data_IF_138835706492
#
_entry.id   IF_138835706492
#
_cell.length_a   1.000
_cell.length_b   1.000
_cell.length_c   1.000
_cell.angle_alpha   90.00
_cell.angle_beta   90.00
_cell.angle_gamma   90.00
#
_symmetry.space_group_name_H-M   'P 1'
#
loop_
_entity.id
_entity.type
_entity.pdbx_description
1 polymer ?
#
# COMPACT_ATOMS: atom_id res chain seq x y z
N UNK A 1 -13.97 -1.89 -13.11
CA UNK A 1 -14.14 -0.82 -11.80
C UNK A 1 -13.27 -0.61 -10.74
N UNK A 2 -13.63 0.41 -9.94
CA UNK A 2 -12.50 1.09 -9.09
C UNK A 2 -13.11 0.91 -7.80
N UNK A 3 -12.21 -0.02 -6.92
CA UNK A 3 -12.54 -0.53 -5.45
C UNK A 3 -12.01 1.34 -4.29
N UNK A 4 -12.40 1.38 -3.38
CA UNK A 4 -12.53 2.67 -2.46
C UNK A 4 -12.65 2.21 -1.19
N UNK A 5 -11.59 2.07 -0.26
CA UNK A 5 -11.28 2.19 1.02
C UNK A 5 -11.13 3.39 1.55
N UNK A 6 -12.33 3.63 2.40
CA UNK A 6 -11.92 5.19 3.27
C UNK A 6 -12.32 5.19 4.99
N UNK A 7 -11.87 6.28 5.27
CA UNK A 7 -12.01 6.50 6.83
C UNK A 7 -12.11 7.68 7.33
N UNK A 8 -13.00 7.88 8.07
CA UNK A 8 -13.69 9.27 8.68
C UNK A 8 -12.42 9.73 9.64
N UNK A 9 -11.54 10.54 9.44
CA UNK A 9 -10.46 10.92 10.16
C UNK A 9 -11.22 11.93 11.68
N UNK A 10 -10.41 11.56 12.85
CA UNK A 10 -10.49 12.17 13.98
C UNK A 10 -12.06 12.30 14.88
N UNK A 11 -12.76 10.61 14.15
CA UNK A 11 -13.97 10.49 14.91
C UNK A 11 -13.87 10.14 16.75
N UNK A 12 -13.00 9.80 17.10
CA UNK A 12 -12.50 9.28 18.11
C UNK A 12 -12.46 10.99 19.33
N UNK A 13 -11.69 11.50 18.24
CA UNK A 13 -11.38 13.30 19.34
C UNK A 13 -12.76 13.69 19.53
N UNK A 14 -13.40 13.69 18.50
CA UNK A 14 -14.95 14.21 18.34
C UNK A 14 -15.61 13.84 19.33
N UNK A 15 -15.93 12.37 19.57
CA UNK A 15 -16.38 11.42 20.62
C UNK A 15 -16.28 11.90 21.94
N UNK A 16 -14.54 12.20 21.86
CA UNK A 16 -14.06 12.22 23.32
C UNK A 16 -13.96 13.71 23.80
N UNK A 17 -14.38 14.51 22.88
CA UNK A 17 -14.77 16.04 23.06
C UNK A 17 -15.88 16.89 23.14
N UNK A 18 -16.87 16.32 21.96
CA UNK A 18 -18.54 16.83 22.38
C UNK A 18 -19.93 15.75 22.69
N UNK A 19 -18.55 13.94 23.01
CA UNK A 19 -20.21 13.04 22.90
C UNK A 19 -20.17 12.23 21.66
N UNK A 20 -20.44 11.03 21.79
CA UNK A 20 -20.69 10.50 20.77
C UNK A 20 -22.06 10.74 19.97
N UNK A 21 -23.13 11.59 19.91
CA UNK A 21 -24.16 12.00 18.94
C UNK A 21 -23.04 12.85 17.94
N UNK A 22 -22.38 13.67 18.37
CA UNK A 22 -21.40 14.50 17.71
C UNK A 22 -20.49 13.81 16.65
N UNK A 23 -20.09 12.36 17.34
CA UNK A 23 -19.30 11.16 16.57
C UNK A 23 -20.47 11.18 15.39
N UNK A 24 -21.78 10.46 15.58
CA UNK A 24 -22.79 10.23 14.43
C UNK A 24 -23.29 10.69 13.84
N UNK A 25 -22.84 12.58 13.90
CA UNK A 25 -23.32 13.46 12.85
C UNK A 25 -22.13 13.01 11.89
N UNK A 26 -21.12 13.74 12.61
CA UNK A 26 -19.85 13.60 11.54
C UNK A 26 -19.74 12.29 11.06
N UNK A 27 -20.14 10.81 10.92
CA UNK A 27 -20.45 9.81 10.52
C UNK A 27 -21.47 9.48 9.42
N UNK A 28 -22.64 10.63 10.11
CA UNK A 28 -23.80 11.17 8.95
C UNK A 28 -23.35 11.87 7.87
N UNK A 29 -22.54 12.54 8.34
CA UNK A 29 -21.88 13.97 7.29
C UNK A 29 -20.79 12.95 6.21
N UNK A 30 -20.18 12.22 6.61
CA UNK A 30 -19.38 12.22 5.70
C UNK A 30 -19.77 10.87 4.38
N UNK A 31 -20.98 10.02 5.17
CA UNK A 31 -21.72 9.00 4.42
C UNK A 31 -22.59 9.89 3.55
N UNK A 32 -23.19 10.89 4.06
CA UNK A 32 -23.63 11.49 2.90
C UNK A 32 -22.93 12.30 1.58
N UNK A 33 -21.90 12.90 2.24
CA UNK A 33 -21.06 13.40 0.94
C UNK A 33 -20.52 11.96 0.27
N UNK A 34 -19.71 11.03 0.80
CA UNK A 34 -19.93 10.07 -0.12
C UNK A 34 -20.79 9.56 -1.03
N UNK A 35 -22.11 9.30 -0.52
CA UNK A 35 -23.13 9.12 -1.28
C UNK A 35 -23.52 10.11 -2.32
N UNK A 36 -23.38 11.08 -2.27
CA UNK A 36 -23.84 12.12 -3.18
C UNK A 36 -22.59 12.26 -4.54
N UNK A 37 -21.37 12.23 -3.86
CA UNK A 37 -20.53 11.64 -4.92
C UNK A 37 -20.23 10.64 -5.64
N UNK A 38 -20.58 9.52 -5.14
CA UNK A 38 -19.78 8.17 -5.56
C UNK A 38 -21.64 7.11 -5.79
N UNK A 39 -22.97 7.51 -5.62
CA UNK A 39 -24.30 6.71 -5.67
C UNK A 39 -24.41 6.91 -7.03
N UNK A 40 -23.92 7.81 -8.04
CA UNK A 40 -24.34 7.93 -9.59
C UNK A 40 -23.41 6.88 -10.19
N UNK A 41 -22.41 6.28 -9.87
CA UNK A 41 -21.40 5.35 -10.43
C UNK A 41 -21.43 3.95 -9.61
N UNK A 42 -21.71 3.95 -8.43
CA UNK A 42 -21.39 2.45 -7.79
C UNK A 42 -22.46 2.31 -6.58
N UNK A 43 -21.62 1.72 -5.48
CA UNK A 43 -22.41 1.89 -4.49
C UNK A 43 -21.80 2.16 -3.40
N UNK A 44 -21.94 3.05 -2.15
CA UNK A 44 -20.90 3.07 -1.26
C UNK A 44 -21.23 2.31 0.15
N UNK A 45 -20.45 1.47 0.91
CA UNK A 45 -20.84 0.61 2.08
C UNK A 45 -20.17 1.33 2.97
N UNK A 46 -20.93 1.76 4.36
CA UNK A 46 -20.21 1.45 5.67
C UNK A 46 -19.43 -0.24 6.19
N UNK A 47 -18.55 -0.46 6.46
CA UNK A 47 -18.07 -1.69 7.01
C UNK A 47 -17.90 -1.84 8.34
N UNK A 48 -18.10 -0.31 9.05
CA UNK A 48 -17.32 -0.58 10.67
C UNK A 48 -16.77 0.40 11.26
N UNK A 49 -17.86 0.94 12.08
CA UNK A 49 -17.29 2.43 12.97
C UNK A 49 -17.36 3.66 11.95
N UNK A 50 -15.84 3.83 11.67
CA UNK A 50 -15.26 4.87 10.87
C UNK A 50 -15.03 4.50 9.56
N UNK A 51 -15.44 2.86 9.06
CA UNK A 51 -14.35 2.69 8.21
C UNK A 51 -15.56 2.84 7.16
N UNK A 52 -15.71 3.14 5.49
CA UNK A 52 -16.10 3.16 4.04
C UNK A 52 -15.65 1.77 3.26
N UNK A 53 -15.99 1.70 2.60
CA UNK A 53 -16.12 1.12 0.75
C UNK A 53 -17.01 1.19 -0.20
N UNK A 54 -16.42 1.80 -1.60
CA UNK A 54 -17.03 1.74 -2.49
C UNK A 54 -16.61 1.35 -3.80
N UNK A 55 -17.56 0.61 -4.63
CA UNK A 55 -17.47 -0.33 -5.55
C UNK A 55 -17.57 0.76 -7.05
N UNK A 56 -17.12 1.22 -7.87
CA UNK A 56 -17.56 2.30 -8.61
C UNK A 56 -17.17 2.12 -9.91
N UNK A 57 -18.30 1.53 -11.01
CA UNK A 57 -18.31 1.00 -12.18
C UNK A 57 -17.71 1.71 -13.64
N UNK A 58 -16.36 2.72 -13.41
CA UNK A 58 -15.87 3.60 -13.61
C UNK A 58 -14.86 3.23 -14.82
N UNK A 59 -14.18 3.66 -15.56
CA UNK A 59 -13.10 4.22 -16.11
C UNK A 59 -11.61 4.87 -15.54
N UNK A 60 -10.58 4.49 -15.02
CA UNK A 60 -9.33 5.14 -14.03
C UNK A 60 -9.60 6.84 -14.37
N UNK A 61 -9.52 7.12 -15.41
CA UNK A 61 -9.78 8.88 -16.05
C UNK A 61 -11.02 9.37 -15.40
N UNK A 62 -11.78 8.50 -15.91
CA UNK A 62 -13.13 8.90 -15.10
C UNK A 62 -13.00 9.04 -13.15
N UNK A 63 -12.54 8.31 -12.42
CA UNK A 63 -12.32 8.53 -11.85
C UNK A 63 -11.63 9.72 -11.08
N UNK A 64 -10.72 10.03 -11.94
CA UNK A 64 -9.60 10.98 -11.43
C UNK A 64 -10.26 12.08 -11.41
N UNK A 65 -11.28 12.15 -12.15
CA UNK A 65 -12.32 13.37 -12.34
C UNK A 65 -12.97 13.52 -11.14
N UNK A 66 -13.77 12.20 -10.60
CA UNK A 66 -14.36 12.29 -10.00
C UNK A 66 -14.00 12.60 -8.40
N UNK A 67 -12.45 11.75 -8.15
CA UNK A 67 -11.41 11.93 -6.82
C UNK A 67 -12.02 13.12 -6.61
N UNK A 68 -11.38 14.60 -7.52
CA UNK A 68 -11.26 15.56 -7.29
C UNK A 68 -12.24 16.41 -6.98
N UNK A 69 -13.18 15.69 -7.34
CA UNK A 69 -14.64 16.79 -7.19
C UNK A 69 -14.80 16.01 -5.81
N UNK A 70 -14.87 14.75 -5.57
CA UNK A 70 -14.82 14.42 -3.92
C UNK A 70 -13.66 15.46 -2.96
N UNK A 71 -12.47 15.23 -3.66
CA UNK A 71 -11.71 16.29 -2.37
C UNK A 71 -11.74 18.03 -2.22
N UNK A 72 -12.59 18.57 -3.05
CA UNK A 72 -13.02 19.59 -3.15
C UNK A 72 -14.71 19.52 -2.12
N UNK A 73 -15.34 18.93 -2.28
CA UNK A 73 -16.18 18.28 -1.25
C UNK A 73 -16.03 18.19 -0.18
N UNK A 74 -14.86 17.36 0.20
CA UNK A 74 -14.55 17.55 1.90
C UNK A 74 -13.96 18.69 2.03
N UNK A 75 -12.97 19.21 0.76
CA UNK A 75 -12.49 20.48 1.86
C UNK A 75 -13.55 22.03 2.06
N UNK A 76 -14.57 21.88 1.05
CA UNK A 76 -15.50 23.21 1.57
C UNK A 76 -16.25 22.86 2.35
N UNK A 77 -16.81 21.00 2.96
CA UNK A 77 -17.65 20.95 3.82
C UNK A 77 -17.71 21.94 5.27
N UNK A 78 -18.61 22.25 5.52
CA UNK A 78 -18.61 22.88 6.80
C UNK A 78 -20.74 22.83 6.99
N UNK A 79 -20.44 22.47 8.50
CA UNK A 79 -21.79 22.37 9.30
C UNK A 79 -21.61 22.97 10.70
N UNK A 80 -22.62 23.42 10.99
CA UNK A 80 -22.61 24.15 12.49
C UNK A 80 -22.02 23.34 13.73
N UNK A 81 -21.45 22.06 13.65
CA UNK A 81 -21.18 21.16 15.17
C UNK A 81 -19.60 20.78 14.46
N UNK A 82 -19.75 20.47 13.10
CA UNK A 82 -18.50 19.91 12.86
C UNK A 82 -18.09 20.79 11.72
N UNK A 83 -16.73 21.34 12.18
CA UNK A 83 -15.92 22.75 12.11
C UNK A 83 -15.38 22.25 10.10
N UNK A 84 -14.87 20.79 10.45
CA UNK A 84 -13.96 20.52 9.38
C UNK A 84 -14.58 18.99 9.02
N UNK A 85 -14.62 18.86 7.85
CA UNK A 85 -14.66 16.92 7.43
C UNK A 85 -13.37 17.02 7.13
N UNK A 86 -12.68 15.42 7.74
CA UNK A 86 -11.75 15.12 6.64
C UNK A 86 -11.90 13.61 6.98
N UNK A 87 -11.82 12.68 5.09
CA UNK A 87 -11.37 11.11 5.34
C UNK A 87 -10.59 11.00 4.17
N UNK A 88 -10.25 10.09 5.04
CA UNK A 88 -8.64 9.53 4.42
C UNK A 88 -8.99 7.98 3.42
N UNK A 89 -8.95 8.00 2.27
CA UNK A 89 -9.21 7.20 1.45
C UNK A 89 -7.88 6.41 0.64
N UNK A 90 -7.86 4.81 0.03
CA UNK A 90 -7.14 4.62 -0.98
C UNK A 90 -8.42 3.65 -1.92
N UNK A 91 -7.73 3.74 -3.71
CA UNK A 91 -8.22 2.96 -4.15
C UNK A 91 -7.41 2.13 -5.48
N UNK A 92 -8.28 1.54 -5.96
CA UNK A 92 -7.80 0.48 -6.31
C UNK A 92 -8.46 0.15 -7.83
N UNK A 93 -7.67 0.12 -9.20
CA UNK A 93 -8.14 -0.43 -10.20
C UNK A 93 -8.56 -1.62 -10.36
N UNK A 94 -9.19 -2.24 -11.12
CA UNK A 94 -9.52 -3.77 -11.87
C UNK A 94 -8.70 -3.72 -12.76
N UNK A 95 -8.46 -3.18 -13.45
CA UNK A 95 -7.44 -3.27 -14.32
C UNK A 95 -6.41 -2.48 -14.13
N UNK A 96 -5.69 -2.48 -12.81
CA UNK A 96 -4.16 -1.65 -12.41
C UNK A 96 -3.73 -3.05 -12.58
N UNK A 97 -3.74 -4.49 -12.55
CA UNK A 97 -2.97 -5.88 -12.71
C UNK A 97 -4.20 -6.97 -12.82
N UNK A 98 -3.94 -8.19 -12.95
CA UNK A 98 -4.59 -9.12 -12.80
C UNK A 98 -4.41 -9.98 -11.26
N UNK A 99 -5.93 -9.88 -10.25
CA UNK A 99 -6.18 -9.89 -9.27
C UNK A 99 -6.73 -11.18 -9.14
N UNK A 100 -6.14 -11.70 -7.90
CA UNK A 100 -6.77 -13.19 -7.32
C UNK A 100 -8.03 -13.46 -6.74
N UNK A 101 -8.33 -12.30 -6.15
CA UNK A 101 -9.78 -11.83 -5.57
C UNK A 101 -10.18 -10.29 -5.09
N UNK A 102 -10.81 -10.35 -4.86
CA UNK A 102 -11.67 -9.13 -4.42
C UNK A 102 -10.98 -8.75 -3.16
N UNK A 103 -10.82 -9.34 -2.04
CA UNK A 103 -10.08 -9.41 -0.91
C UNK A 103 -8.46 -8.72 -1.17
N UNK A 104 -7.74 -9.65 -2.13
CA UNK A 104 -6.78 -8.84 -2.68
C UNK A 104 -6.47 -7.15 -3.61
N UNK A 105 -7.53 -6.89 -3.94
CA UNK A 105 -8.27 -5.32 -4.37
C UNK A 105 -8.21 -5.01 -3.04
N UNK A 106 -9.02 -5.49 -1.91
CA UNK A 106 -9.27 -4.51 -0.77
C UNK A 106 -8.25 -4.05 0.17
N UNK A 107 -7.32 -4.84 0.37
CA UNK A 107 -6.13 -5.11 1.40
C UNK A 107 -4.91 -4.17 0.70
N UNK A 108 -4.70 -4.26 -0.86
CA UNK A 108 -4.38 -2.96 -1.31
C UNK A 108 -4.96 -1.62 -1.46
N UNK A 109 -6.25 -1.26 -1.47
CA UNK A 109 -6.37 0.07 -1.05
C UNK A 109 -6.84 0.46 -0.08
N UNK A 110 -6.64 -0.45 1.03
CA UNK A 110 -6.65 -0.24 2.68
C UNK A 110 -4.88 0.34 3.21
N UNK A 111 -4.35 -0.08 2.53
CA UNK A 111 -2.55 0.46 2.58
C UNK A 111 -2.84 1.64 2.35
N UNK A 112 -3.55 1.80 0.94
CA UNK A 112 -3.44 3.00 0.36
C UNK A 112 -4.02 3.89 1.19
N UNK A 113 -5.13 3.60 1.43
CA UNK A 113 -5.85 4.92 2.63
C UNK A 113 -5.20 5.03 4.09
N UNK A 114 -4.07 3.70 4.29
CA UNK A 114 -3.48 3.98 6.01
C UNK A 114 -2.25 5.14 5.59
N UNK A 115 -1.83 5.05 4.39
CA UNK A 115 -0.76 5.73 4.06
C UNK A 115 -1.56 7.25 4.05
N UNK A 116 -2.56 7.49 3.61
CA UNK A 116 -2.60 8.96 3.97
C UNK A 116 -3.47 9.18 5.09
N UNK A 117 -4.11 8.32 5.62
CA UNK A 117 -4.42 8.66 7.50
C UNK A 117 -3.36 9.05 7.93
N UNK A 118 -1.62 8.24 7.35
CA UNK A 118 -0.81 8.84 8.33
C UNK A 118 -0.75 10.14 8.37
N UNK A 119 -0.49 10.11 7.14
CA UNK A 119 0.04 11.61 6.29
C UNK A 119 -0.92 13.21 7.41
N UNK A 120 -2.38 12.73 7.07
CA UNK A 120 -2.87 13.77 7.86
C UNK A 120 -3.04 14.03 9.70
N UNK A 121 -2.77 12.42 10.03
CA UNK A 121 -2.48 12.81 11.85
C UNK A 121 -0.65 13.25 12.07
N UNK A 122 0.40 13.28 11.05
CA UNK A 122 1.32 13.60 11.29
C UNK A 122 1.15 15.18 10.74
N UNK A 123 0.57 15.72 9.48
CA UNK A 123 0.32 16.84 9.56
C UNK A 123 -0.55 17.70 10.46
N UNK A 124 -1.36 17.44 11.65
CA UNK A 124 -2.11 17.70 12.31
C UNK A 124 -1.55 17.45 13.90
N UNK A 125 -0.35 16.62 13.90
CA UNK A 125 0.20 16.95 15.46
C UNK A 125 -0.53 15.61 16.22
N UNK A 126 -1.33 14.85 16.05
CA UNK A 126 -1.77 14.16 16.70
C UNK A 126 -1.32 12.68 17.03
N UNK A 127 -0.49 12.77 17.68
CA UNK A 127 -0.27 11.38 18.14
C UNK A 127 -0.53 10.03 18.66
N UNK A 128 -1.53 9.03 17.37
CA UNK A 128 -1.96 8.30 17.69
C UNK A 128 -1.24 6.67 18.20
N UNK A 129 -1.14 6.64 19.98
CA UNK A 129 -0.87 5.40 20.21
C UNK A 129 -1.54 4.59 20.01
N UNK A 130 -1.17 3.56 18.67
CA UNK A 130 -1.58 2.13 18.68
C UNK A 130 -2.03 1.79 17.28
N UNK A 131 -1.49 1.46 16.46
CA UNK A 131 -1.79 0.44 15.14
C UNK A 131 -1.27 0.80 13.88
N UNK A 132 -1.21 2.01 13.13
CA UNK A 132 -1.17 2.14 12.35
C UNK A 132 0.53 2.77 12.28
N UNK A 133 0.79 3.44 12.50
CA UNK A 133 2.32 3.82 12.73
C UNK A 133 3.07 2.64 12.72
N UNK A 134 3.62 1.65 13.08
CA UNK A 134 4.05 0.63 12.84
C UNK A 134 3.80 0.13 11.44
N UNK A 135 2.69 0.08 10.62
CA UNK A 135 3.02 -0.15 9.26
C UNK A 135 2.95 1.16 8.03
N UNK A 136 3.07 2.31 8.71
CA UNK A 136 3.41 3.31 8.03
C UNK A 136 5.15 3.82 8.28
N UNK A 137 5.58 3.41 9.62
CA UNK A 137 7.00 3.01 9.72
C UNK A 137 7.77 2.10 9.01
N UNK A 138 6.70 0.81 8.62
CA UNK A 138 7.46 0.10 7.54
C UNK A 138 7.57 0.52 5.90
N UNK A 139 6.54 0.82 5.33
CA UNK A 139 6.69 1.56 4.24
C UNK A 139 7.35 2.69 3.72
N UNK A 140 7.93 3.49 5.48
CA UNK A 140 8.62 4.37 5.09
C UNK A 140 10.40 4.14 5.47
N UNK A 141 10.71 2.82 5.61
CA UNK A 141 11.49 1.92 6.00
C UNK A 141 12.26 1.55 4.74
N UNK A 142 11.22 1.34 4.27
CA UNK A 142 11.28 0.49 2.33
C UNK A 142 10.81 1.15 1.01
N UNK A 143 11.71 1.20 0.11
CA UNK A 143 11.21 2.13 -1.13
C UNK A 143 10.67 1.02 -1.83
N UNK A 144 10.53 0.18 -1.91
CA UNK A 144 9.75 -1.49 -2.37
C UNK A 144 9.26 -2.24 -1.13
N UNK A 145 7.92 -2.62 -1.58
CA UNK A 145 7.11 -4.27 -1.05
C UNK A 145 6.55 -4.73 -1.78
N UNK A 146 6.79 -5.89 -2.02
CA UNK A 146 6.26 -7.28 -2.71
C UNK A 146 6.22 -8.11 -2.11
N UNK A 147 4.35 -8.69 -2.70
CA UNK A 147 4.28 -9.94 -2.34
C UNK A 147 5.09 -11.13 -3.40
N UNK A 148 5.48 -12.06 -2.58
CA UNK A 148 5.95 -13.18 -3.81
C UNK A 148 5.51 -14.06 -3.60
N UNK A 149 5.45 -14.87 -4.85
CA UNK A 149 5.56 -16.45 -4.26
C UNK A 149 6.75 -17.43 -5.54
N UNK A 150 7.10 -18.32 -4.64
CA UNK A 150 8.63 -18.41 -5.46
C UNK A 150 7.95 -20.04 -6.08
N UNK A 151 7.22 -20.74 -5.95
CA UNK A 151 6.65 -21.92 -6.52
C UNK A 151 6.24 -21.23 -8.02
N UNK A 152 5.10 -20.81 -8.07
CA UNK A 152 5.29 -19.78 -9.56
C UNK A 152 5.61 -18.90 -9.69
N UNK A 153 6.93 -18.60 -9.36
CA UNK A 153 7.96 -18.09 -9.78
C UNK A 153 7.14 -16.30 -9.97
N UNK A 154 6.36 -15.91 -9.37
CA UNK A 154 5.96 -14.44 -9.52
C UNK A 154 5.88 -13.39 -8.21
N UNK A 155 5.67 -12.54 -9.03
CA UNK A 155 5.69 -10.85 -8.14
C UNK A 155 4.36 -10.18 -7.46
N UNK A 156 4.18 -9.33 -6.99
CA UNK A 156 3.18 -8.51 -6.98
C UNK A 156 3.41 -7.52 -6.01
N UNK A 157 4.05 -5.97 -6.59
CA UNK A 157 3.83 -4.76 -6.10
C UNK A 157 3.19 -4.14 -5.37
N UNK A 158 3.24 -4.48 -3.77
CA UNK A 158 2.13 -3.98 -2.98
C UNK A 158 2.76 -2.07 -2.77
N UNK A 159 3.47 -1.69 -2.75
CA UNK A 159 4.00 -0.45 -2.82
C UNK A 159 5.23 -0.02 -3.17
N UNK A 160 4.74 0.80 -3.83
CA UNK A 160 6.37 1.51 -5.01
C UNK A 160 6.35 3.29 -4.47
N UNK A 161 7.13 3.81 -3.98
CA UNK A 161 7.71 5.13 -4.08
C UNK A 161 7.82 5.49 -5.86
N UNK A 162 6.91 6.46 -6.33
CA UNK A 162 7.71 7.07 -7.52
C UNK A 162 9.06 8.07 -7.13
N UNK A 163 9.96 7.76 -7.24
CA UNK A 163 11.16 7.86 -8.21
C UNK A 163 11.14 8.52 -9.30
N UNK A 164 11.35 10.17 -9.31
CA UNK A 164 11.30 10.68 -11.02
C UNK A 164 11.81 9.83 -12.09
N UNK A 165 12.75 8.81 -11.72
CA UNK A 165 13.90 8.75 -12.64
C UNK A 165 13.65 6.38 -12.85
N UNK A 166 12.97 6.15 -12.59
CA UNK A 166 12.17 4.89 -12.98
C UNK A 166 11.41 4.29 -13.62
N UNK A 167 11.76 3.53 -14.78
CA UNK A 167 10.66 3.57 -15.84
C UNK A 167 9.57 2.51 -14.78
N UNK A 168 8.18 3.05 -15.47
CA UNK A 168 6.95 2.28 -14.49
C UNK A 168 7.00 0.75 -14.64
N UNK A 169 7.39 -0.26 -13.74
CA UNK A 169 7.56 -1.43 -13.63
C UNK A 169 5.94 -2.38 -13.82
N UNK A 170 6.05 -3.31 -14.09
CA UNK A 170 4.97 -4.02 -14.18
C UNK A 170 4.27 -4.23 -13.08
N UNK A 171 3.02 -3.88 -12.45
CA UNK A 171 2.76 -4.53 -11.04
C UNK A 171 2.86 -5.56 -10.72
N UNK A 172 2.58 -6.74 -11.42
CA UNK A 172 2.97 -8.30 -11.59
C UNK A 172 3.97 -9.06 -12.57
N UNK A 173 4.51 -9.23 -12.16
CA UNK A 173 5.67 -10.26 -13.13
C UNK A 173 6.63 -11.75 -12.51
N UNK A 174 7.12 -12.20 -13.22
CA UNK A 174 8.14 -13.12 -12.83
C UNK A 174 9.06 -12.47 -12.05
N UNK A 175 9.27 -13.34 -10.98
CA UNK A 175 10.47 -12.67 -9.95
C UNK A 175 11.53 -13.02 -10.52
N UNK A 176 11.81 -14.10 -11.09
CA UNK A 176 13.08 -13.88 -11.46
C UNK A 176 13.74 -13.03 -12.34
N UNK A 177 12.90 -12.43 -13.45
CA UNK A 177 13.09 -11.52 -14.19
C UNK A 177 13.09 -9.83 -13.05
N UNK A 178 12.33 -9.68 -12.20
CA UNK A 178 12.38 -8.88 -11.34
C UNK A 178 13.88 -8.52 -10.92
N UNK A 179 14.20 -9.83 -10.24
CA UNK A 179 15.93 -9.40 -9.81
C UNK A 179 16.92 -9.63 -10.75
N UNK A 180 16.49 -9.65 -12.48
CA UNK A 180 17.20 -9.05 -13.28
C UNK A 180 17.35 -7.76 -13.85
N UNK A 181 15.70 -7.28 -13.62
CA UNK A 181 15.52 -6.55 -14.67
C UNK A 181 15.47 -5.21 -13.53
N UNK A 182 15.15 -5.47 -12.23
CA UNK A 182 14.78 -3.83 -11.37
C UNK A 182 16.15 -3.82 -10.96
N UNK A 183 17.53 -4.75 -10.62
CA UNK A 183 18.71 -4.26 -10.96
C UNK A 183 19.28 -4.66 -12.23
N UNK A 184 19.62 -3.89 -12.69
CA UNK A 184 20.44 -3.84 -13.59
C UNK A 184 21.56 -4.16 -13.57
N UNK A 185 22.44 -5.36 -14.03
CA UNK A 185 23.37 -6.36 -13.08
C UNK A 185 24.35 -5.72 -13.39
N UNK A 186 24.42 -4.80 -14.24
CA UNK A 186 25.69 -3.85 -14.77
C UNK A 186 26.20 -2.90 -13.81
N UNK A 187 25.11 -2.57 -13.05
CA UNK A 187 24.96 -1.49 -11.89
C UNK A 187 25.53 -1.75 -10.93
N UNK A 188 25.66 -3.37 -10.37
CA UNK A 188 26.05 -4.22 -9.13
C UNK A 188 27.37 -3.98 -8.90
N UNK A 189 27.89 -3.69 -8.07
CA UNK A 189 29.58 -3.70 -7.73
C UNK A 189 30.34 -5.01 -8.05
N UNK A 190 31.06 -5.20 -8.71
CA UNK A 190 31.75 -6.73 -9.14
C UNK A 190 31.83 -7.34 -8.12
N UNK A 191 32.27 -7.11 -6.86
CA UNK A 191 32.60 -8.04 -5.63
C UNK A 191 30.83 -8.65 -4.97
N UNK A 192 29.85 -7.78 -5.14
CA UNK A 192 28.62 -8.07 -4.68
C UNK A 192 27.82 -9.20 -6.04
N UNK A 193 28.18 -9.03 -6.87
CA UNK A 193 27.67 -9.79 -8.00
C UNK A 193 27.51 -11.33 -7.64
N UNK A 194 28.40 -11.67 -8.01
CA UNK A 194 28.40 -13.27 -7.88
C UNK A 194 27.57 -14.00 -6.35
N UNK A 195 27.77 -12.84 -5.40
CA UNK A 195 26.53 -13.29 -4.28
C UNK A 195 25.03 -13.08 -4.60
N UNK A 196 24.71 -11.98 -5.57
CA UNK A 196 23.57 -10.95 -5.68
C UNK A 196 23.10 -12.49 -6.45
N UNK A 197 23.79 -12.91 -7.50
CA UNK A 197 22.59 -13.77 -8.33
C UNK A 197 23.17 -14.93 -7.75
N UNK A 198 23.67 -15.75 -7.06
CA UNK A 198 23.77 -17.08 -6.08
C UNK A 198 21.90 -16.71 -5.36
N UNK A 199 22.22 -15.51 -4.51
CA UNK A 199 21.18 -15.58 -3.45
C UNK A 199 19.77 -15.20 -4.14
N UNK A 200 19.58 -14.77 -5.20
CA UNK A 200 18.39 -14.72 -5.78
C UNK A 200 18.12 -15.57 -6.76
N UNK A 201 18.24 -16.29 -6.73
CA UNK A 201 17.97 -17.74 -7.26
C UNK A 201 16.91 -18.02 -6.78
N UNK A 202 15.49 -18.55 -7.78
CA UNK A 202 14.55 -19.11 -6.93
C UNK A 202 14.55 -20.22 -5.93
N UNK A 203 15.76 -21.36 -6.09
CA UNK A 203 15.78 -22.62 -5.69
C UNK A 203 16.48 -22.22 -4.51
N UNK A 204 17.61 -21.48 -4.74
CA UNK A 204 18.08 -21.01 -3.18
C UNK A 204 17.24 -20.56 -2.35
N UNK A 205 16.08 -19.56 -2.58
CA UNK A 205 15.21 -18.86 -1.70
C UNK A 205 14.26 -19.87 -1.21
N UNK A 206 14.01 -20.95 -2.37
CA UNK A 206 12.90 -22.00 -1.79
C UNK A 206 13.46 -22.83 -0.69
N UNK A 207 15.27 -22.85 -1.06
CA UNK A 207 15.38 -23.89 -0.11
C UNK A 207 15.66 -23.38 1.22
N UNK A 208 16.35 -21.79 1.38
CA UNK A 208 15.77 -21.02 2.43
C UNK A 208 14.71 -21.35 3.51
N UNK A 209 13.13 -21.08 2.49
CA UNK A 209 12.19 -21.16 3.29
C UNK A 209 11.83 -22.82 4.08
N UNK A 210 12.00 -23.50 2.88
CA UNK A 210 11.91 -24.47 3.44
C UNK A 210 12.93 -25.33 4.90
N UNK A 211 14.13 -24.79 4.93
CA UNK A 211 15.42 -24.81 6.24
C UNK A 211 14.66 -24.11 7.36
N UNK A 212 13.27 -23.34 7.13
CA UNK A 212 12.72 -22.39 8.12
C UNK A 212 13.11 -21.72 8.41
N UNK A 213 14.31 -20.73 7.70
CA UNK A 213 14.86 -19.55 8.00
C UNK A 213 13.71 -18.12 8.43
N UNK A 214 13.44 -17.59 9.15
CA UNK A 214 12.95 -16.66 9.59
C UNK A 214 12.72 -15.71 8.39
N UNK A 215 13.78 -15.22 8.08
CA UNK A 215 14.22 -14.36 6.56
C UNK A 215 15.14 -14.76 5.89
N UNK A 216 15.45 -14.26 4.64
CA UNK A 216 16.82 -14.15 3.81
C UNK A 216 17.17 -12.42 3.82
N UNK A 217 18.31 -12.29 4.02
CA UNK A 217 18.94 -10.64 3.48
C UNK A 217 19.82 -11.14 2.72
N UNK A 218 19.83 -9.88 1.53
CA UNK A 218 20.98 -9.85 0.53
C UNK A 218 20.83 -8.44 0.32
N UNK A 219 22.41 -8.07 0.71
CA UNK A 219 22.92 -6.72 0.79
C UNK A 219 24.11 -6.77 -0.08
N UNK A 220 24.06 -5.07 -0.94
CA UNK A 220 24.76 -5.40 -2.06
C UNK A 220 24.87 -3.82 -2.72
N UNK A 221 26.16 -3.32 -3.23
CA UNK A 221 26.36 -1.73 -4.04
C UNK A 221 25.82 -1.95 -5.40
N UNK A 222 25.16 -0.85 -5.11
CA UNK A 222 24.52 -0.45 -6.60
C UNK A 222 25.11 1.14 -6.92
N UNK A 223 25.32 1.58 -8.28
CA UNK A 223 26.24 2.31 -8.82
C UNK A 223 25.27 3.59 -9.36
N UNK A 224 25.02 4.78 -8.82
CA UNK A 224 24.22 5.39 -9.06
C UNK A 224 25.04 7.17 -9.26
N UNK A 225 24.90 6.97 -9.98
CA UNK A 225 26.28 8.53 -10.46
C UNK A 225 27.74 8.04 -10.21
N UNK A 226 28.14 8.52 -9.84
CA UNK A 226 29.24 8.11 -9.54
C UNK A 226 30.17 7.73 -8.31
N UNK A 227 28.65 7.48 -7.59
CA UNK A 227 29.18 6.53 -6.57
C UNK A 227 28.26 5.19 -6.28
N UNK A 228 28.70 4.79 -4.89
CA UNK A 228 27.52 3.27 -4.68
C UNK A 228 26.84 3.27 -3.46
N UNK A 229 25.91 2.89 -4.30
CA UNK A 229 24.45 3.20 -2.82
C UNK A 229 24.21 2.12 -2.37
N UNK A 230 24.07 1.16 -1.30
CA UNK A 230 23.82 0.08 -0.48
C UNK A 230 22.61 -0.25 -0.32
N UNK A 231 22.24 -1.26 -1.22
CA UNK A 231 20.79 -1.86 -1.57
C UNK A 231 20.46 -2.93 -0.78
N UNK A 232 19.56 -3.26 0.46
CA UNK A 232 19.25 -4.62 1.25
C UNK A 232 17.83 -4.91 0.32
N UNK A 233 17.92 -6.54 0.12
CA UNK A 233 16.56 -7.17 0.03
C UNK A 233 16.25 -7.50 1.48
N UNK A 234 15.24 -7.89 1.51
CA UNK A 234 14.70 -8.80 3.05
C UNK A 234 13.78 -9.58 2.31
N UNK A 235 13.72 -10.74 2.81
CA UNK A 235 12.53 -11.91 2.18
C UNK A 235 12.22 -12.62 3.00
N UNK A 236 10.77 -12.42 3.49
CA UNK A 236 10.06 -12.91 4.86
C UNK A 236 8.95 -14.07 4.38
N UNK A 237 9.07 -15.22 4.86
CA UNK A 237 8.12 -16.41 4.94
C UNK A 237 6.63 -15.65 4.87
N UNK A 238 5.44 -15.46 4.17
CA UNK A 238 4.18 -14.79 4.87
C UNK A 238 3.92 -15.90 6.41
N UNK A 239 4.09 -16.77 6.65
CA UNK A 239 4.15 -17.40 7.92
C UNK A 239 5.12 -19.01 8.42
N UNK A 240 5.24 -18.70 9.43
CA UNK A 240 6.13 -20.31 9.70
C UNK A 240 5.68 -21.68 9.35
N UNK A 241 4.34 -21.64 8.98
CA UNK A 241 4.17 -22.80 8.62
C UNK A 241 3.95 -22.88 6.61
N UNK A 242 4.29 -21.95 6.51
CA UNK A 242 3.85 -21.76 4.70
C UNK A 242 5.07 -22.83 4.19
N UNK A 243 5.80 -23.76 4.82
CA UNK A 243 6.58 -24.95 4.58
C UNK A 243 6.22 -25.48 2.92
N UNK A 244 5.28 -25.32 2.58
CA UNK A 244 4.77 -25.75 1.03
C UNK A 244 4.12 -24.77 0.27
N UNK A 245 3.52 -23.46 0.82
CA UNK A 245 3.00 -22.39 -0.12
C UNK A 245 4.22 -21.67 -1.20
N UNK A 246 5.20 -21.50 -0.16
CA UNK A 246 6.20 -20.58 -0.91
C UNK A 246 6.41 -19.34 -1.30
N UNK A 247 5.18 -18.68 -0.16
CA UNK A 247 4.75 -17.65 -0.29
C UNK A 247 5.48 -16.33 1.07
N UNK A 248 5.48 -15.04 0.51
CA UNK A 248 6.12 -14.27 1.24
C UNK A 248 6.40 -13.30 1.07
N UNK A 249 7.25 -12.03 1.43
CA UNK A 249 6.90 -10.39 1.08
C UNK A 249 8.63 -10.10 0.94
N UNK A 250 8.68 -9.57 -0.29
CA UNK A 250 10.62 -8.95 -0.33
C UNK A 250 10.43 -7.81 -0.23
N UNK A 251 11.05 -6.82 0.62
CA UNK A 251 11.24 -5.66 1.15
C UNK A 251 12.74 -4.79 0.51
N UNK A 252 12.32 -4.28 -0.28
CA UNK A 252 13.61 -3.33 -0.88
C UNK A 252 14.39 -1.82 0.63
N UNK A 253 15.20 -1.65 0.56
CA UNK A 253 15.83 -0.87 1.69
C UNK A 253 17.05 0.05 0.70
N UNK A 254 16.72 1.04 0.83
CA UNK A 254 18.12 1.76 0.02
C UNK A 254 18.69 2.88 1.03
#
# INVERSE_FOLDING_TARGET
FIYVSMDVNGLKIINDRQGHAAGDELICVAASCMKTRFDRYGKVYRMGGDEFAAILFVKREQFEWIRRQFDGDIKHWRCNRIKELSISYGYVSSSECQWDSMKEISDVADIRMYEEKAMYYKKNGVDRQGQPAAYVALYRLYTQILQINLEKDRYKILNWEETKNKKKQDSIGALSEWFHNFEDIRLIHSDDLVKYLKKTKIEYLKKQFANKKKFVTITYRRKEGDSYKRITLEIIPENENSQNTYEGFLYVKE
#
